data_IF_643045568011
#
_entry.id   IF_643045568011
#
_cell.length_a   1.000
_cell.length_b   1.000
_cell.length_c   1.000
_cell.angle_alpha   90.00
_cell.angle_beta   90.00
_cell.angle_gamma   90.00
#
_symmetry.space_group_name_H-M   'P 1'
#
loop_
_entity.id
_entity.type
_entity.pdbx_description
1 polymer ?
#
# COMPACT_ATOMS: atom_id res chain seq x y z
N UNK A 1 -31.95 -2.66 5.25
CA UNK A 1 -30.81 -1.53 4.85
C UNK A 1 -29.84 -1.43 5.67
N UNK A 2 -29.64 -2.59 6.66
CA UNK A 2 -27.74 -2.99 7.23
C UNK A 2 -27.32 -3.91 6.43
N UNK A 3 -28.16 -4.63 5.59
CA UNK A 3 -26.84 -5.15 4.38
C UNK A 3 -26.61 -4.26 3.09
N UNK A 4 -27.08 -3.48 3.03
CA UNK A 4 -26.31 -2.94 1.68
C UNK A 4 -25.74 -2.04 2.75
N UNK A 5 -25.53 -1.88 3.71
CA UNK A 5 -24.16 -1.14 4.13
C UNK A 5 -23.29 -1.69 4.28
N UNK A 6 -23.02 -3.28 5.03
CA UNK A 6 -22.00 -4.06 5.02
C UNK A 6 -21.42 -4.08 3.61
N UNK A 7 -22.40 -4.13 2.93
CA UNK A 7 -21.64 -4.59 1.39
C UNK A 7 -20.86 -3.43 0.82
N UNK A 8 -21.15 -1.87 0.87
CA UNK A 8 -20.50 -0.95 0.19
C UNK A 8 -19.03 -0.84 1.04
N UNK A 9 -18.94 -0.92 2.29
CA UNK A 9 -17.83 -1.03 2.89
C UNK A 9 -16.85 -2.38 2.69
N UNK A 10 -17.61 -3.63 2.65
CA UNK A 10 -16.41 -4.41 1.81
C UNK A 10 -16.54 -4.70 0.61
N UNK A 11 -17.39 -3.79 0.10
CA UNK A 11 -16.82 -3.37 -1.63
C UNK A 11 -15.49 -2.80 -1.66
N UNK A 12 -15.04 -1.25 -1.04
CA UNK A 12 -14.15 -0.70 -0.63
C UNK A 12 -12.81 -1.84 -0.73
N UNK A 13 -13.08 -2.72 0.39
CA UNK A 13 -11.97 -3.36 1.09
C UNK A 13 -11.79 -4.61 -0.23
N UNK A 14 -13.26 -5.49 -0.51
CA UNK A 14 -12.52 -6.26 -1.39
C UNK A 14 -11.53 -5.61 -2.98
N UNK A 15 -12.49 -4.56 -3.00
CA UNK A 15 -11.77 -3.77 -4.43
C UNK A 15 -10.10 -3.47 -4.56
N UNK A 16 -9.98 -3.44 -2.80
CA UNK A 16 -8.19 -2.86 -2.54
C UNK A 16 -7.58 -4.32 -2.43
N UNK A 17 -7.71 -5.35 -1.76
CA UNK A 17 -7.82 -6.54 -1.63
C UNK A 17 -7.13 -7.21 -2.98
N UNK A 18 -8.71 -6.82 -4.00
CA UNK A 18 -8.44 -7.42 -5.41
C UNK A 18 -6.91 -6.96 -5.66
N UNK A 19 -7.10 -5.89 -5.97
CA UNK A 19 -5.93 -4.58 -6.85
C UNK A 19 -4.52 -5.55 -5.82
N UNK A 20 -4.45 -5.85 -4.60
CA UNK A 20 -3.20 -6.32 -4.04
C UNK A 20 -2.84 -8.05 -4.91
N UNK A 21 -4.25 -8.69 -4.36
CA UNK A 21 -4.13 -9.74 -5.38
C UNK A 21 -3.49 -10.08 -6.86
N UNK A 22 -3.92 -8.94 -7.86
CA UNK A 22 -3.56 -9.41 -8.65
C UNK A 22 -2.39 -8.76 -8.89
N UNK A 23 -1.46 -7.00 -8.33
CA UNK A 23 -0.26 -7.43 -7.65
C UNK A 23 0.69 -8.03 -7.68
N UNK A 24 0.33 -9.39 -6.74
CA UNK A 24 0.77 -10.16 -6.15
C UNK A 24 1.18 -11.50 -7.62
N UNK A 25 0.30 -11.41 -8.29
CA UNK A 25 0.17 -12.25 -9.84
C UNK A 25 1.30 -11.84 -10.56
N UNK A 26 0.99 -10.50 -10.56
CA UNK A 26 1.70 -9.69 -11.60
C UNK A 26 3.37 -10.16 -11.03
N UNK A 27 3.95 -9.79 -9.66
CA UNK A 27 5.11 -10.76 -8.98
C UNK A 27 5.46 -11.51 -9.76
N UNK A 28 4.78 -12.69 -9.15
CA UNK A 28 4.79 -14.45 -9.56
C UNK A 28 5.45 -14.87 -10.80
N UNK A 29 4.40 -14.12 -12.28
CA UNK A 29 5.39 -14.23 -13.63
C UNK A 29 6.60 -13.55 -13.74
N UNK A 30 6.77 -12.61 -12.98
CA UNK A 30 8.01 -11.58 -13.47
C UNK A 30 9.28 -13.05 -12.29
N UNK A 31 8.90 -13.06 -10.96
CA UNK A 31 10.09 -13.97 -10.04
C UNK A 31 10.38 -15.27 -10.99
N UNK A 32 9.11 -16.07 -11.50
CA UNK A 32 9.23 -17.37 -12.03
C UNK A 32 9.45 -17.62 -13.34
N UNK A 33 9.44 -16.45 -14.34
CA UNK A 33 9.39 -16.68 -15.57
C UNK A 33 10.06 -15.23 -15.94
N UNK A 34 9.87 -14.50 -15.86
CA UNK A 34 10.82 -13.42 -16.36
C UNK A 34 12.12 -12.98 -15.96
N UNK A 35 12.52 -12.69 -15.01
CA UNK A 35 13.68 -12.75 -14.14
C UNK A 35 14.78 -13.96 -14.56
N UNK A 36 14.11 -15.06 -14.54
CA UNK A 36 15.43 -16.02 -14.69
C UNK A 36 16.19 -15.67 -15.97
N UNK A 37 15.90 -14.81 -17.01
CA UNK A 37 16.47 -14.44 -18.80
C UNK A 37 16.84 -13.02 -18.56
N UNK A 38 16.83 -12.84 -16.99
CA UNK A 38 17.76 -11.63 -16.57
C UNK A 38 19.66 -12.12 -15.93
N UNK A 39 19.55 -13.37 -15.90
CA UNK A 39 20.24 -14.04 -14.38
C UNK A 39 22.00 -13.28 -15.17
N UNK A 40 22.25 -13.35 -16.48
CA UNK A 40 23.36 -13.13 -16.91
C UNK A 40 23.99 -11.85 -16.70
N UNK A 41 23.16 -10.86 -16.40
CA UNK A 41 23.01 -9.48 -16.30
C UNK A 41 23.53 -8.80 -14.53
N UNK A 42 24.37 -8.03 -14.42
CA UNK A 42 24.49 -7.29 -13.09
C UNK A 42 23.03 -7.25 -12.53
N UNK A 43 22.70 -7.93 -10.95
CA UNK A 43 21.47 -7.57 -10.41
C UNK A 43 21.43 -6.00 -10.56
N UNK A 44 22.36 -5.39 -10.19
CA UNK A 44 22.36 -3.52 -9.59
C UNK A 44 21.60 -2.76 -11.24
N UNK A 45 22.00 -3.74 -12.18
CA UNK A 45 21.85 -3.06 -13.77
C UNK A 45 19.91 -3.52 -14.25
N UNK A 46 19.67 -4.80 -13.46
CA UNK A 46 18.35 -5.15 -13.66
C UNK A 46 17.27 -4.14 -13.03
N UNK A 47 17.48 -3.42 -11.61
CA UNK A 47 17.16 -3.26 -10.84
C UNK A 47 16.96 -1.75 -10.63
N UNK A 48 18.31 -0.80 -11.71
CA UNK A 48 17.90 0.33 -12.17
C UNK A 48 17.48 0.23 -13.33
N UNK A 49 17.39 -0.70 -14.11
CA UNK A 49 16.67 -0.45 -15.75
C UNK A 49 14.56 -0.58 -15.35
N UNK A 50 14.88 -1.11 -14.58
CA UNK A 50 13.33 -1.83 -14.52
C UNK A 50 12.47 -0.46 -13.66
N UNK A 51 13.01 0.25 -12.80
CA UNK A 51 12.97 1.57 -11.96
C UNK A 51 13.32 2.84 -12.93
N UNK A 52 14.26 2.91 -13.42
CA UNK A 52 14.17 3.70 -14.38
C UNK A 52 13.13 3.79 -15.42
N UNK A 53 13.02 2.85 -16.33
CA UNK A 53 11.60 2.34 -17.15
C UNK A 53 10.82 2.72 -16.66
N UNK A 54 10.48 2.31 -15.23
CA UNK A 54 9.40 2.42 -14.71
C UNK A 54 8.13 3.48 -14.27
N UNK A 55 10.15 4.31 -13.91
CA UNK A 55 9.65 5.74 -13.44
C UNK A 55 9.48 6.51 -14.72
N UNK A 56 9.96 6.44 -15.93
CA UNK A 56 9.76 7.53 -17.14
C UNK A 56 8.14 7.08 -16.79
N UNK A 57 7.44 5.50 -17.19
CA UNK A 57 5.93 5.89 -17.43
C UNK A 57 5.15 6.32 -16.32
N UNK A 58 5.68 6.15 -15.12
CA UNK A 58 4.82 7.11 -14.01
C UNK A 58 4.90 8.29 -13.73
N UNK A 59 5.87 9.33 -13.82
CA UNK A 59 6.37 10.58 -14.09
C UNK A 59 5.13 11.52 -14.18
N UNK A 60 4.23 11.31 -15.70
CA UNK A 60 3.27 11.56 -15.63
C UNK A 60 1.94 11.96 -14.77
N UNK A 61 2.01 11.43 -13.26
CA UNK A 61 1.72 10.96 -12.54
C UNK A 61 2.20 12.13 -11.43
N UNK A 62 3.47 12.24 -11.36
CA UNK A 62 3.96 13.41 -10.61
C UNK A 62 4.25 14.45 -10.70
N UNK A 63 4.57 15.13 -12.03
CA UNK A 63 4.76 16.51 -12.21
C UNK A 63 3.70 17.15 -11.95
N UNK A 64 2.04 16.95 -12.07
CA UNK A 64 1.30 17.72 -12.06
C UNK A 64 1.51 17.78 -10.54
N UNK A 65 1.68 17.38 -9.22
CA UNK A 65 1.61 17.12 -7.83
C UNK A 65 3.21 17.37 -7.27
N UNK A 66 4.30 18.38 -7.95
CA UNK A 66 5.79 18.64 -7.55
C UNK A 66 5.58 19.19 -6.42
N UNK A 67 4.23 20.08 -6.48
CA UNK A 67 4.81 21.67 -5.61
C UNK A 67 4.16 20.87 -4.27
N UNK A 68 3.28 20.06 -4.21
CA UNK A 68 2.49 19.17 -2.83
C UNK A 68 3.58 18.47 -1.94
N UNK A 69 4.66 17.97 -2.56
CA UNK A 69 5.60 17.36 -2.24
C UNK A 69 6.69 18.39 -1.35
N UNK A 70 6.44 19.90 -1.31
CA UNK A 70 7.07 20.72 -0.63
C UNK A 70 6.11 20.83 0.60
N UNK A 71 5.41 20.40 0.61
CA UNK A 71 4.54 20.35 2.03
C UNK A 71 3.96 18.82 2.82
N UNK A 72 5.01 17.81 2.39
CA UNK A 72 5.07 16.48 2.91
C UNK A 72 5.46 16.81 4.30
N UNK A 73 5.52 16.30 5.59
CA UNK A 73 5.78 16.15 6.82
C UNK A 73 6.98 15.42 6.99
N UNK A 74 8.28 15.27 7.84
CA UNK A 74 9.01 15.24 7.58
C UNK A 74 8.76 13.59 8.14
N UNK A 75 7.54 12.77 8.84
CA UNK A 75 7.45 11.26 8.34
C UNK A 75 6.64 10.83 7.36
N UNK A 76 6.08 11.88 6.79
CA UNK A 76 5.79 11.11 4.84
C UNK A 76 6.77 11.27 4.48
N UNK A 77 8.03 12.36 4.12
CA UNK A 77 9.30 11.76 3.85
C UNK A 77 10.00 11.01 4.13
N UNK A 78 10.16 10.59 5.44
CA UNK A 78 11.04 9.63 5.91
C UNK A 78 10.24 8.27 4.90
N UNK A 79 9.25 7.84 5.36
CA UNK A 79 8.17 6.59 4.44
C UNK A 79 8.47 6.88 3.18
N UNK A 80 9.04 7.93 2.38
CA UNK A 80 9.01 7.79 1.00
C UNK A 80 10.62 7.41 0.56
N UNK A 81 10.92 8.10 1.11
CA UNK A 81 12.57 7.75 1.66
C UNK A 81 12.49 5.58 1.78
N UNK A 82 12.32 5.94 2.77
CA UNK A 82 12.02 3.60 3.37
C UNK A 82 11.40 3.24 2.35
N UNK A 83 10.23 3.73 1.72
CA UNK A 83 10.13 2.42 0.71
C UNK A 83 10.74 2.27 -0.97
N UNK A 84 11.47 3.63 -0.83
CA UNK A 84 12.58 3.69 -2.06
C UNK A 84 13.30 2.44 -1.58
N UNK A 85 14.02 2.91 -0.78
CA UNK A 85 15.17 1.90 -0.29
C UNK A 85 15.50 0.87 0.00
N UNK A 86 14.37 0.40 1.13
CA UNK A 86 14.16 -0.82 1.13
C UNK A 86 12.93 -1.46 0.65
N UNK A 87 11.87 -0.73 0.17
CA UNK A 87 10.99 -1.98 -0.57
C UNK A 87 11.63 -1.62 -2.38
N UNK A 88 12.17 -1.12 -2.77
CA UNK A 88 12.58 -0.38 -4.34
C UNK A 88 13.73 -0.70 -4.62
N UNK A 89 14.79 -0.24 -3.67
CA UNK A 89 16.27 -0.76 -4.41
C UNK A 89 16.69 -1.80 -3.25
N UNK A 90 17.09 -1.64 -1.98
CA UNK A 90 17.52 -3.19 -1.43
C UNK A 90 16.79 -4.78 -1.33
N UNK A 91 15.62 -4.33 -1.24
CA UNK A 91 14.58 -5.30 -1.22
C UNK A 91 14.77 -6.10 -2.76
N UNK A 92 14.65 -5.43 -3.84
CA UNK A 92 14.75 -6.03 -4.92
C UNK A 92 16.08 -6.58 -5.29
N UNK A 93 16.98 -5.78 -5.02
CA UNK A 93 18.33 -5.98 -5.19
C UNK A 93 18.73 -7.29 -4.99
N UNK A 94 18.52 -7.34 -3.32
CA UNK A 94 18.94 -8.78 -2.16
C UNK A 94 17.75 -9.64 -2.86
N UNK A 95 16.47 -9.62 -3.51
CA UNK A 95 15.75 -10.93 -4.27
C UNK A 95 16.50 -11.13 -5.47
N UNK A 96 16.78 -10.13 -6.37
CA UNK A 96 17.32 -10.59 -7.38
C UNK A 96 18.47 -11.26 -7.31
N UNK A 97 19.48 -11.23 -6.69
CA UNK A 97 20.90 -12.04 -6.05
C UNK A 97 20.20 -13.07 -5.74
N UNK A 98 19.31 -13.26 -4.79
CA UNK A 98 19.24 -14.66 -4.28
C UNK A 98 18.74 -15.39 -5.30
N UNK A 99 17.99 -14.58 -6.13
CA UNK A 99 17.37 -15.73 -7.31
C UNK A 99 18.08 -16.28 -8.47
N UNK A 100 19.12 -15.36 -8.50
CA UNK A 100 20.73 -15.50 -9.68
C UNK A 100 21.28 -16.34 -8.88
N UNK A 101 21.54 -16.54 -7.76
CA UNK A 101 22.46 -17.71 -7.07
C UNK A 101 21.62 -18.90 -6.63
N UNK A 102 20.13 -18.84 -7.06
CA UNK A 102 19.69 -19.98 -7.47
C UNK A 102 19.63 -20.80 -8.54
N UNK A 103 19.82 -20.04 -9.63
CA UNK A 103 20.00 -20.10 -10.83
C UNK A 103 21.21 -21.00 -11.49
N UNK A 104 22.29 -19.87 -10.90
CA UNK A 104 23.65 -21.06 -11.35
C UNK A 104 23.91 -22.01 -10.49
N UNK A 105 22.89 -22.14 -9.49
CA UNK A 105 22.88 -23.11 -8.51
C UNK A 105 23.88 -23.75 -7.57
N UNK A 106 24.29 -22.23 -6.95
CA UNK A 106 24.62 -22.12 -5.44
C UNK A 106 23.77 -22.38 -4.13
N UNK A 107 22.46 -22.28 -4.58
CA UNK A 107 21.17 -22.63 -3.44
C UNK A 107 20.26 -23.34 -4.41
N UNK A 108 19.50 -23.73 -3.62
CA UNK A 108 18.15 -24.28 -4.22
C UNK A 108 17.01 -22.95 -3.93
N UNK A 109 15.92 -22.87 -5.46
CA UNK A 109 14.94 -22.01 -5.41
C UNK A 109 13.89 -22.28 -3.89
N UNK A 110 14.37 -23.28 -3.08
CA UNK A 110 13.38 -23.53 -2.04
C UNK A 110 14.34 -22.47 -0.73
N UNK A 111 15.46 -22.66 -0.62
CA UNK A 111 16.18 -21.76 0.22
C UNK A 111 16.04 -20.14 0.17
N UNK A 112 14.89 -19.62 -1.16
CA UNK A 112 14.95 -18.19 -1.02
C UNK A 112 13.59 -18.03 -1.08
N UNK A 113 12.42 -18.78 -1.23
CA UNK A 113 11.30 -18.98 -1.31
C UNK A 113 10.51 -18.75 0.06
N UNK A 114 11.36 -20.13 0.98
CA UNK A 114 11.18 -20.29 2.39
C UNK A 114 11.74 -19.17 3.37
N UNK A 115 12.74 -18.45 3.21
CA UNK A 115 13.14 -17.21 3.57
C UNK A 115 12.17 -16.13 4.16
N UNK A 116 11.38 -16.02 2.11
CA UNK A 116 10.77 -15.04 1.47
C UNK A 116 9.44 -15.20 2.44
N UNK A 117 9.17 -16.32 2.88
CA UNK A 117 7.84 -16.49 3.66
C UNK A 117 8.09 -16.36 5.80
N UNK A 118 9.24 -15.31 5.49
CA UNK A 118 9.16 -14.60 6.80
C UNK A 118 8.72 -12.76 6.76
N UNK A 119 8.17 -12.30 5.39
CA UNK A 119 7.83 -11.21 5.17
C UNK A 119 6.65 -10.74 5.76
N UNK A 120 5.45 -11.46 6.21
CA UNK A 120 4.40 -11.33 6.65
C UNK A 120 4.78 -11.24 8.14
N UNK A 121 5.79 -11.84 8.97
CA UNK A 121 6.34 -11.31 9.99
C UNK A 121 6.00 -10.27 10.56
N UNK A 122 7.12 -9.75 9.42
CA UNK A 122 8.20 -8.01 9.73
C UNK A 122 7.01 -7.39 9.21
N UNK A 123 5.82 -7.35 8.34
CA UNK A 123 4.80 -6.54 8.62
C UNK A 123 4.08 -6.76 9.10
N UNK A 124 3.35 -7.63 9.87
CA UNK A 124 2.21 -7.85 10.97
C UNK A 124 3.27 -7.01 12.32
N UNK A 125 4.25 -7.60 12.57
CA UNK A 125 4.95 -6.97 14.00
C UNK A 125 5.45 -5.10 13.97
N UNK A 126 5.63 -4.87 12.81
CA UNK A 126 5.16 -3.46 12.03
C UNK A 126 4.51 -2.76 12.32
N UNK A 127 3.38 -3.21 11.62
CA UNK A 127 1.83 -2.95 11.83
C UNK A 127 1.83 -2.34 12.92
N UNK A 128 1.98 -3.21 14.02
CA UNK A 128 1.23 -3.27 15.32
C UNK A 128 2.19 -2.29 16.08
N UNK A 129 3.53 -2.00 16.30
CA UNK A 129 4.26 -1.07 16.54
C UNK A 129 4.27 0.34 16.03
N UNK A 130 4.22 0.68 14.37
CA UNK A 130 4.15 1.67 13.86
C UNK A 130 2.89 2.20 13.45
N UNK A 131 1.98 1.83 13.23
CA UNK A 131 0.81 1.82 12.45
C UNK A 131 -0.16 1.88 13.93
N UNK A 132 -0.45 0.94 15.30
CA UNK A 132 -0.64 0.45 16.12
C UNK A 132 -2.26 -0.20 15.51
N UNK A 133 -2.15 -0.97 14.18
CA UNK A 133 -2.76 -1.76 14.95
C UNK A 133 -3.05 -2.86 15.32
N UNK A 134 -4.70 -2.63 15.47
CA UNK A 134 -4.95 -3.76 16.56
C UNK A 134 -6.20 -5.11 15.57
N UNK A 135 -5.52 -5.99 15.60
CA UNK A 135 -6.22 -7.14 14.66
C UNK A 135 -6.59 -8.26 15.57
N UNK A 136 -8.03 -8.74 15.21
CA UNK A 136 -8.39 -9.97 16.40
C UNK A 136 -8.20 -10.76 15.90
N UNK A 137 -8.42 -11.93 17.41
CA UNK A 137 -7.66 -13.11 17.26
C UNK A 137 -8.09 -13.94 16.26
N UNK A 138 -9.58 -13.69 15.38
CA UNK A 138 -10.05 -14.52 14.10
C UNK A 138 -9.03 -13.73 13.09
N UNK A 139 -8.10 -12.54 13.02
CA UNK A 139 -7.85 -12.47 12.27
C UNK A 139 -5.89 -13.05 12.24
N UNK A 140 -5.72 -13.80 12.98
CA UNK A 140 -4.24 -14.03 13.52
C UNK A 140 -4.62 -15.62 13.84
N UNK A 141 -5.34 -16.15 13.39
CA UNK A 141 -5.67 -17.46 13.27
C UNK A 141 -5.91 -17.94 11.83
N UNK A 142 -6.73 -16.97 11.19
CA UNK A 142 -6.76 -17.22 9.84
C UNK A 142 -4.86 -16.69 8.79
N UNK A 143 -4.67 -15.73 9.92
CA UNK A 143 -2.87 -15.22 8.93
C UNK A 143 -2.01 -16.02 8.97
N UNK A 144 -2.49 -16.95 10.32
CA UNK A 144 -1.08 -18.35 10.17
C UNK A 144 -1.65 -19.28 9.56
N UNK A 145 -2.58 -19.68 9.24
CA UNK A 145 -3.31 -20.87 8.69
C UNK A 145 -2.91 -20.42 6.87
N UNK A 146 -2.50 -19.34 6.74
CA UNK A 146 -2.47 -18.48 5.15
C UNK A 146 -1.10 -18.67 4.96
N UNK A 147 -0.25 -18.08 6.06
CA UNK A 147 1.28 -18.71 5.46
C UNK A 147 1.76 -19.96 5.72
N UNK A 148 0.70 -20.55 6.98
CA UNK A 148 1.26 -22.07 7.00
C UNK A 148 0.73 -22.94 5.50
N UNK A 149 -0.19 -22.19 5.08
CA UNK A 149 -0.56 -23.04 3.89
C UNK A 149 0.34 -22.86 2.40
N UNK A 150 0.71 -21.51 2.47
CA UNK A 150 1.53 -21.06 1.56
C UNK A 150 3.04 -21.33 1.57
N UNK A 151 3.27 -21.98 2.93
CA UNK A 151 4.36 -22.47 3.09
C UNK A 151 4.92 -23.91 2.14
N UNK A 152 3.40 -24.95 2.85
CA UNK A 152 2.96 -26.03 2.28
C UNK A 152 2.83 -26.00 1.01
N UNK A 153 2.46 -25.26 0.16
CA UNK A 153 2.18 -25.16 -1.30
C UNK A 153 2.96 -25.20 -2.35
N UNK A 154 4.16 -24.59 -1.20
CA UNK A 154 5.61 -24.19 -2.15
C UNK A 154 6.26 -24.89 -2.46
N UNK A 155 6.32 -26.47 -1.58
CA UNK A 155 7.38 -26.84 -1.68
C UNK A 155 6.92 -29.07 -2.34
N UNK A 156 5.33 -29.01 -2.43
CA UNK A 156 5.49 -29.76 -3.41
C UNK A 156 5.42 -31.62 -3.02
N UNK A 157 5.39 -32.13 -4.05
CA UNK A 157 5.43 -33.80 -3.89
C UNK A 157 7.03 -34.29 -3.28
N UNK A 158 7.73 -33.43 -3.43
CA UNK A 158 9.42 -34.30 -2.43
C UNK A 158 9.01 -33.96 -1.09
N UNK A 159 7.92 -33.28 -0.69
CA UNK A 159 7.93 -32.65 0.78
C UNK A 159 9.41 -31.95 1.16
N UNK A 160 9.19 -30.89 2.20
CA UNK A 160 9.85 -30.27 2.63
C UNK A 160 11.47 -30.83 3.07
N UNK A 161 12.21 -30.90 2.67
CA UNK A 161 13.50 -31.13 4.06
C UNK A 161 14.65 -29.92 4.32
N UNK A 162 14.55 -30.10 5.46
CA UNK A 162 15.41 -28.82 5.93
C UNK A 162 17.30 -29.12 5.70
N UNK A 163 17.49 -29.94 4.82
CA UNK A 163 18.53 -30.10 4.65
C UNK A 163 18.74 -29.27 3.24
N UNK A 164 17.99 -28.78 2.37
CA UNK A 164 17.71 -27.73 0.88
C UNK A 164 17.64 -27.07 1.19
N UNK A 165 17.76 -26.50 2.85
CA UNK A 165 18.25 -25.31 2.85
C UNK A 165 19.42 -24.77 3.53
N UNK A 166 20.23 -23.96 2.38
CA UNK A 166 21.39 -23.83 2.94
C UNK A 166 21.24 -22.01 3.60
N UNK A 167 21.05 -21.87 4.97
CA UNK A 167 20.86 -20.73 5.65
C UNK A 167 21.77 -19.95 5.65
N UNK A 168 23.17 -20.96 5.88
CA UNK A 168 24.58 -19.96 5.67
C UNK A 168 25.32 -19.68 4.61
N UNK A 169 24.24 -19.75 3.32
CA UNK A 169 24.90 -18.97 1.99
C UNK A 169 24.62 -17.48 2.46
N UNK A 170 25.06 -16.59 1.21
CA UNK A 170 25.10 -15.25 1.27
C UNK A 170 23.47 -14.87 0.49
N UNK A 171 22.88 -15.99 -0.55
CA UNK A 171 21.70 -15.90 -0.85
C UNK A 171 20.48 -16.19 -0.04
N UNK A 172 20.77 -16.70 1.21
CA UNK A 172 19.48 -16.89 2.13
C UNK A 172 19.92 -15.55 3.07
N UNK A 173 20.47 -15.34 3.43
CA UNK A 173 20.70 -13.77 3.69
C UNK A 173 20.39 -12.97 2.77
N UNK A 174 20.70 -12.80 1.22
CA UNK A 174 19.58 -11.55 0.85
C UNK A 174 18.24 -11.97 0.62
N UNK A 175 17.99 -12.83 0.54
CA UNK A 175 16.09 -13.25 0.75
C UNK A 175 15.94 -12.86 2.27
N UNK A 176 17.16 -13.07 3.23
CA UNK A 176 16.30 -12.22 4.51
C UNK A 176 16.02 -10.89 4.61
N UNK A 177 16.87 -9.85 4.01
CA UNK A 177 16.91 -8.59 3.76
C UNK A 177 15.98 -8.23 3.09
N UNK A 178 15.53 -9.31 1.98
CA UNK A 178 14.36 -9.24 0.51
C UNK A 178 12.95 -9.00 1.77
N UNK A 179 12.49 -10.16 2.38
CA UNK A 179 11.45 -10.03 3.31
C UNK A 179 11.47 -9.28 4.32
N UNK A 180 12.70 -8.55 4.99
CA UNK A 180 12.11 -7.41 5.83
C UNK A 180 12.16 -5.82 4.98
N UNK A 181 12.42 -5.96 4.36
CA UNK A 181 12.32 -5.12 3.17
C UNK A 181 11.02 -4.57 2.31
N UNK A 182 10.36 -5.54 1.99
CA UNK A 182 9.34 -5.81 1.50
C UNK A 182 7.93 -5.85 2.96
N UNK A 183 8.49 -6.59 3.96
CA UNK A 183 7.20 -6.42 4.90
C UNK A 183 7.28 -4.94 5.63
N UNK A 184 8.27 -4.06 5.51
CA UNK A 184 8.68 -3.04 6.19
C UNK A 184 8.31 -1.85 5.43
N UNK A 185 8.57 -2.13 3.99
CA UNK A 185 8.06 -1.61 3.13
C UNK A 185 6.26 -1.38 2.78
N UNK A 186 5.69 -2.34 3.18
CA UNK A 186 4.29 -2.45 3.12
C UNK A 186 3.85 -1.48 4.55
N UNK A 187 4.20 -1.58 5.78
CA UNK A 187 3.81 -1.12 6.70
C UNK A 187 4.05 0.54 6.16
N UNK A 188 5.46 1.21 5.85
CA UNK A 188 5.39 2.21 5.36
C UNK A 188 5.06 2.99 4.52
N UNK A 189 4.61 1.71 3.29
CA UNK A 189 3.53 2.46 2.76
C UNK A 189 2.01 2.78 2.53
N UNK A 190 1.71 1.98 3.56
CA UNK A 190 0.47 2.46 3.80
C UNK A 190 0.91 3.74 4.68
N UNK A 191 1.73 3.98 5.55
CA UNK A 191 1.54 5.10 5.97
C UNK A 191 1.65 6.52 5.08
N UNK A 192 2.38 6.06 3.93
CA UNK A 192 2.45 6.99 2.77
C UNK A 192 1.61 7.49 2.04
N UNK A 193 0.86 6.35 1.44
CA UNK A 193 -0.56 6.54 1.05
C UNK A 193 -1.76 6.81 1.74
N UNK A 194 -1.45 7.20 3.18
CA UNK A 194 -2.62 7.63 4.03
C UNK A 194 -2.26 9.05 3.62
N UNK A 195 -1.07 9.46 3.16
CA UNK A 195 -0.84 11.54 3.39
C UNK A 195 -0.53 11.73 1.92
N UNK A 196 0.11 10.88 0.83
CA UNK A 196 -0.18 11.55 -0.43
C UNK A 196 -0.64 10.40 -1.44
N UNK A 197 -1.42 10.83 -2.42
CA UNK A 197 -1.77 9.98 -3.51
C UNK A 197 -1.23 9.07 -4.26
N UNK A 198 -1.90 7.65 -3.90
CA UNK A 198 -1.68 6.78 -4.74
C UNK A 198 -0.16 6.14 -5.84
N UNK A 199 -0.74 7.65 -6.58
CA UNK A 199 -0.28 7.43 -7.68
C UNK A 199 0.51 8.27 -7.55
N UNK A 200 1.15 9.09 -6.99
CA UNK A 200 2.15 9.88 -6.62
C UNK A 200 3.26 9.29 -5.60
N UNK A 201 2.63 8.47 -4.84
CA UNK A 201 3.48 7.41 -4.20
C UNK A 201 3.98 6.32 -5.47
N UNK A 202 3.34 5.96 -5.94
CA UNK A 202 4.60 4.97 -7.00
C UNK A 202 5.19 5.87 -7.59
N UNK A 203 4.78 6.68 -8.57
CA UNK A 203 5.78 7.88 -9.16
C UNK A 203 7.14 7.92 -8.53
N UNK A 204 6.81 8.39 -6.93
CA UNK A 204 7.87 8.81 -6.34
C UNK A 204 8.65 8.11 -5.58
N UNK A 205 7.97 6.93 -5.72
CA UNK A 205 8.81 5.51 -4.85
C UNK A 205 10.12 4.98 -6.36
N UNK A 206 9.64 5.11 -7.15
CA UNK A 206 10.40 4.55 -8.64
C UNK A 206 11.58 5.57 -9.05
N UNK A 207 11.20 6.63 -8.55
CA UNK A 207 12.19 7.99 -9.00
C UNK A 207 13.29 8.12 -7.70
N UNK A 208 12.81 8.03 -6.74
CA UNK A 208 14.28 7.66 -5.39
C UNK A 208 14.97 6.57 -5.64
N UNK A 209 14.19 5.46 -6.14
CA UNK A 209 15.05 4.01 -6.70
C UNK A 209 16.06 4.03 -7.47
N UNK A 210 15.43 4.66 -8.61
CA UNK A 210 15.92 4.70 -9.93
C UNK A 210 17.56 5.74 -9.72
N UNK A 211 17.43 7.17 -8.63
CA UNK A 211 18.56 7.64 -8.06
C UNK A 211 19.62 7.02 -7.79
N UNK A 212 18.93 6.20 -6.56
CA UNK A 212 20.00 4.82 -5.52
C UNK A 212 20.36 4.32 -6.62
N UNK A 213 19.82 3.16 -7.40
CA UNK A 213 20.10 2.58 -8.41
C UNK A 213 20.97 3.02 -9.03
N UNK A 214 21.32 4.61 -9.79
CA UNK A 214 22.06 5.23 -10.41
C UNK A 214 23.64 5.49 -9.56
N UNK A 215 23.41 5.69 -8.92
CA UNK A 215 24.61 6.15 -8.09
C UNK A 215 25.03 4.44 -7.15
N UNK A 216 24.32 3.60 -7.24
CA UNK A 216 25.01 2.11 -7.06
C UNK A 216 25.62 1.11 -8.05
N UNK A 217 25.10 1.26 -9.62
CA UNK A 217 25.41 1.14 -10.92
C UNK A 217 26.99 1.79 -11.03
N UNK A 218 26.84 3.19 -10.57
CA UNK A 218 28.07 3.95 -10.77
C UNK A 218 29.05 3.43 -10.17
N UNK A 219 29.02 3.52 -8.79
CA UNK A 219 30.42 2.87 -7.75
C UNK A 219 30.64 1.65 -7.89
N UNK A 220 29.87 0.59 -8.38
CA UNK A 220 30.40 -0.77 -9.08
C UNK A 220 30.32 -0.99 -10.48
N UNK A 221 30.57 0.35 -11.20
CA UNK A 221 31.34 -0.15 -12.62
C UNK A 221 30.15 -0.54 -13.24
N UNK A 222 29.31 -0.82 -12.93
CA UNK A 222 28.13 -1.76 -14.13
C UNK A 222 27.77 -1.19 -15.04
N UNK A 223 27.71 0.47 -15.32
CA UNK A 223 27.02 0.49 -16.84
C UNK A 223 27.70 -0.10 -17.94
N UNK A 224 28.98 -0.54 -18.75
CA UNK A 224 29.65 -1.13 -19.20
C UNK A 224 28.52 -2.48 -19.28
N UNK A 225 28.11 -3.05 -18.87
CA UNK A 225 27.02 -4.01 -19.11
C UNK A 225 25.51 -4.09 -19.72
N UNK A 226 25.16 -2.24 -19.97
CA UNK A 226 24.68 -2.45 -21.53
C UNK A 226 24.84 -2.60 -22.24
N UNK A 227 26.15 -3.04 -22.62
CA UNK A 227 26.59 -3.02 -23.89
C UNK A 227 26.15 -4.60 -24.12
N UNK A 228 25.96 -5.90 -23.43
CA UNK A 228 25.89 -7.12 -23.04
C UNK A 228 24.45 -7.44 -23.06
N UNK A 229 23.32 -6.41 -22.96
CA UNK A 229 21.99 -6.77 -22.81
C UNK A 229 21.43 -6.49 -24.47
N UNK A 230 20.81 -7.98 -24.40
CA UNK A 230 20.02 -8.60 -25.69
C UNK A 230 18.94 -7.70 -26.31
N UNK A 231 18.54 -7.72 -27.31
CA UNK A 231 17.01 -7.52 -27.33
C UNK A 231 16.04 -8.18 -26.91
N UNK A 232 16.28 -9.37 -26.73
CA UNK A 232 15.36 -9.86 -25.70
C UNK A 232 14.86 -9.85 -24.71
N UNK A 233 15.91 -9.42 -23.85
CA UNK A 233 16.18 -8.47 -22.29
C UNK A 233 15.84 -7.92 -22.07
N UNK A 234 15.90 -6.36 -23.48
CA UNK A 234 15.20 -5.27 -23.40
C UNK A 234 13.70 -5.62 -23.44
N UNK A 235 12.73 -6.50 -24.66
CA UNK A 235 11.50 -6.76 -23.96
C UNK A 235 11.01 -7.13 -22.84
N UNK A 236 12.03 -8.18 -22.42
CA UNK A 236 11.77 -8.35 -21.02
C UNK A 236 11.45 -7.39 -19.83
N UNK A 237 12.04 -6.49 -19.71
CA UNK A 237 12.15 -5.17 -19.63
C UNK A 237 10.92 -4.32 -19.45
N UNK A 238 10.53 -4.25 -20.59
CA UNK A 238 9.41 -3.79 -21.19
C UNK A 238 8.00 -4.33 -20.55
N UNK A 239 7.82 -5.84 -20.51
CA UNK A 239 7.16 -6.24 -20.07
C UNK A 239 7.17 -6.47 -18.84
N UNK A 240 8.48 -6.40 -17.60
CA UNK A 240 8.38 -6.05 -16.08
C UNK A 240 7.60 -4.94 -15.84
N UNK A 241 7.73 -3.30 -16.95
CA UNK A 241 7.86 -2.23 -16.52
C UNK A 241 5.86 -2.45 -16.68
N UNK A 242 5.15 -2.78 -17.19
CA UNK A 242 3.65 -3.13 -17.64
C UNK A 242 3.21 -4.51 -16.73
N UNK A 243 3.88 -5.08 -16.09
CA UNK A 243 3.54 -6.39 -15.13
C UNK A 243 4.11 -5.59 -13.79
N UNK A 244 5.12 -6.57 -13.31
CA UNK A 244 5.50 -6.78 -12.13
C UNK A 244 6.24 -5.60 -11.41
N UNK A 245 6.21 -4.24 -12.50
CA UNK A 245 6.71 -3.02 -12.21
C UNK A 245 5.61 -2.00 -11.74
N UNK A 246 6.07 -1.37 -12.67
CA UNK A 246 5.14 0.01 -12.28
C UNK A 246 3.69 -0.25 -12.06
N UNK A 247 3.47 -1.06 -13.11
CA UNK A 247 1.69 -1.86 -13.13
C UNK A 247 1.62 -2.21 -11.36
N UNK A 248 2.13 -3.25 -11.64
CA UNK A 248 1.93 -4.17 -10.35
C UNK A 248 1.74 -3.08 -9.15
N UNK A 249 2.96 -1.97 -9.03
CA UNK A 249 3.10 -1.18 -8.11
C UNK A 249 1.85 0.24 -7.68
N UNK A 250 1.30 0.26 -9.14
CA UNK A 250 0.30 1.20 -9.10
C UNK A 250 -1.07 0.70 -8.75
N UNK A 251 -1.35 -0.81 -8.32
CA UNK A 251 -1.92 -1.19 -8.22
C UNK A 251 -2.14 -1.51 -6.59
N UNK A 252 -0.88 -2.25 -6.35
CA UNK A 252 -0.37 -2.55 -5.03
C UNK A 252 -0.92 -1.49 -4.20
N UNK A 253 -0.13 -0.47 -4.21
CA UNK A 253 -0.62 1.26 -3.80
C UNK A 253 -1.99 1.71 -3.61
N UNK A 254 -2.47 1.47 -5.02
CA UNK A 254 -4.12 2.05 -5.24
C UNK A 254 -5.13 0.61 -4.08
N UNK A 255 -4.45 -0.38 -3.78
CA UNK A 255 -5.29 -1.66 -2.77
C UNK A 255 -5.01 -0.83 -1.65
N UNK A 256 -3.09 -0.71 -1.19
CA UNK A 256 -3.13 -0.66 0.07
C UNK A 256 -3.66 0.69 1.12
N UNK A 257 -4.11 1.60 -0.03
CA UNK A 257 -5.17 2.64 0.53
C UNK A 257 -6.36 2.05 1.14
N UNK A 258 -6.76 1.32 0.73
CA UNK A 258 -8.34 0.71 1.27
C UNK A 258 -8.29 -0.53 2.16
N UNK A 259 -6.59 -0.68 2.25
CA UNK A 259 -6.24 -1.73 2.82
C UNK A 259 -5.62 -1.63 4.19
N UNK A 260 -5.70 -2.39 5.18
CA UNK A 260 -4.72 -2.38 6.54
C UNK A 260 -3.54 -2.75 5.94
N UNK A 261 -2.08 -2.29 6.46
CA UNK A 261 -1.04 -3.36 6.13
C UNK A 261 -0.80 -4.65 6.58
N UNK A 262 -1.86 -4.89 7.31
CA UNK A 262 -1.61 -6.32 7.91
C UNK A 262 -2.58 -7.08 6.86
N UNK A 263 -3.60 -6.73 6.20
CA UNK A 263 -4.63 -7.15 5.25
C UNK A 263 -4.03 -7.69 4.38
N UNK A 264 -2.94 -6.83 3.66
CA UNK A 264 -2.34 -6.42 2.34
C UNK A 264 -1.61 -7.64 2.47
N UNK A 265 -0.18 -7.82 3.60
CA UNK A 265 0.46 -8.75 3.97
C UNK A 265 -0.25 -10.10 3.21
N UNK A 266 -1.32 -10.19 3.78
CA UNK A 266 -2.04 -11.84 3.63
C UNK A 266 -2.47 -11.79 2.32
N UNK A 267 -2.72 -10.64 1.60
CA UNK A 267 -3.38 -10.60 0.06
C UNK A 267 -2.40 -10.91 -0.54
N UNK A 268 -0.93 -10.32 0.01
CA UNK A 268 0.44 -10.74 -0.82
C UNK A 268 0.45 -12.11 -1.07
N UNK A 269 0.11 -13.22 -0.01
CA UNK A 269 0.26 -14.41 0.04
C UNK A 269 -0.82 -15.37 -1.36
N UNK A 270 -0.99 -14.41 -1.94
CA UNK A 270 -1.44 -14.93 -3.84
C UNK A 270 0.01 -14.83 -4.28
N UNK A 271 0.89 -14.76 -4.19
CA UNK A 271 2.34 -14.60 -4.93
C UNK A 271 2.53 -16.25 -5.35
N UNK A 272 2.51 -16.35 -3.97
CA UNK A 272 2.52 -18.59 -4.08
C UNK A 272 2.03 -19.16 -4.80
N UNK A 273 0.92 -18.70 -4.65
CA UNK A 273 -0.52 -19.35 -5.01
C UNK A 273 -0.49 -19.54 -6.89
N UNK A 274 -0.11 -18.21 -7.00
CA UNK A 274 -0.29 -17.75 -8.99
C UNK A 274 0.88 -18.59 -9.12
N UNK A 275 2.25 -18.60 -8.71
CA UNK A 275 3.19 -19.22 -9.04
C UNK A 275 3.02 -20.42 -9.01
N UNK A 276 2.37 -21.36 -8.58
CA UNK A 276 2.25 -22.98 -8.76
C UNK A 276 1.17 -23.31 -9.71
N UNK A 277 0.55 -22.16 -9.98
CA UNK A 277 -0.36 -22.44 -11.41
C UNK A 277 0.51 -22.13 -12.21
N UNK A 278 0.79 -21.60 -12.65
CA UNK A 278 1.70 -20.45 -14.13
C UNK A 278 2.73 -21.80 -13.94
N UNK A 279 3.31 -22.17 -13.23
CA UNK A 279 4.21 -23.55 -13.12
C UNK A 279 3.46 -24.57 -14.01
N UNK A 280 2.46 -24.86 -13.38
CA UNK A 280 1.32 -26.25 -14.42
C UNK A 280 1.94 -26.09 -15.46
N UNK A 281 0.86 -24.26 -15.85
CA UNK A 281 0.44 -24.07 -17.30
C UNK A 281 1.91 -23.58 -18.18
N UNK A 282 2.80 -23.35 -17.78
CA UNK A 282 4.51 -22.86 -18.26
C UNK A 282 4.84 -23.79 -18.46
N UNK A 283 5.08 -24.42 -17.12
CA UNK A 283 6.36 -25.76 -17.24
C UNK A 283 5.58 -26.99 -17.55
N UNK A 284 4.11 -27.57 -16.89
CA UNK A 284 3.53 -28.61 -16.95
C UNK A 284 3.98 -29.29 -16.02
N UNK A 285 3.99 -28.75 -14.77
CA UNK A 285 4.07 -29.28 -13.41
C UNK A 285 3.05 -30.07 -12.88
N UNK A 286 2.28 -30.89 -12.89
CA UNK A 286 1.18 -31.42 -12.04
C UNK A 286 1.01 -31.28 -10.39
N UNK A 287 0.57 -30.42 -9.84
CA UNK A 287 -0.01 -30.23 -8.14
C UNK A 287 -0.49 -31.52 -8.28
N UNK A 288 0.08 -31.89 -6.91
CA UNK A 288 -0.42 -33.10 -5.57
C UNK A 288 -1.61 -32.47 -4.93
N UNK A 289 -2.09 -33.67 -4.17
CA UNK A 289 -3.15 -33.48 -3.65
C UNK A 289 -3.15 -32.50 -2.20
N UNK A 290 -2.21 -32.40 -1.77
CA UNK A 290 -1.58 -31.27 -0.70
C UNK A 290 -1.52 -29.96 -1.19
N UNK A 291 -1.14 -30.24 -2.45
CA UNK A 291 -1.21 -28.79 -2.68
C UNK A 291 -2.41 -27.79 -3.13
N UNK A 292 -3.03 -28.75 -4.21
CA UNK A 292 -4.17 -28.40 -4.19
C UNK A 292 -5.08 -27.70 -2.95
N UNK A 293 -4.83 -29.06 -1.73
CA UNK A 293 -5.61 -28.38 0.07
C UNK A 293 -4.78 -27.12 -0.04
N UNK A 294 -3.85 -26.99 0.02
CA UNK A 294 -3.11 -25.74 0.31
C UNK A 294 -3.36 -24.52 -0.21
N UNK A 295 -3.58 -24.79 -1.85
CA UNK A 295 -3.90 -23.53 -2.57
C UNK A 295 -5.70 -23.35 -2.12
N UNK A 296 -6.41 -23.86 -1.97
CA UNK A 296 -7.66 -24.01 -1.40
C UNK A 296 -7.94 -22.92 -0.38
N UNK A 297 -7.13 -23.73 0.58
CA UNK A 297 -7.23 -22.69 2.30
C UNK A 297 -6.66 -21.71 2.33
N UNK A 298 -5.23 -21.53 1.62
CA UNK A 298 -4.75 -19.82 0.99
C UNK A 298 -5.87 -18.93 0.62
N UNK A 299 -6.83 -19.11 -0.23
CA UNK A 299 -7.73 -18.80 -0.86
C UNK A 299 -9.32 -18.34 0.57
N UNK A 300 -9.50 -19.49 1.01
CA UNK A 300 -10.25 -19.45 1.86
C UNK A 300 -9.64 -18.43 3.48
N UNK A 301 -8.45 -18.44 3.45
CA UNK A 301 -7.78 -18.21 4.85
C UNK A 301 -7.80 -16.56 4.23
N UNK A 302 -7.54 -16.18 2.64
CA UNK A 302 -7.25 -14.56 2.46
C UNK A 302 -8.81 -13.89 2.30
N UNK A 303 -9.60 -14.58 1.70
CA UNK A 303 -11.22 -14.56 2.16
C UNK A 303 -12.17 -14.34 3.19
N UNK A 304 -11.46 -15.15 4.46
CA UNK A 304 -11.66 -14.84 5.84
C UNK A 304 -11.35 -14.30 6.29
N UNK A 305 -10.12 -13.39 5.95
CA UNK A 305 -9.36 -12.00 6.16
C UNK A 305 -9.71 -10.53 5.79
N UNK A 306 -10.24 -10.53 4.67
CA UNK A 306 -10.97 -9.77 3.81
C UNK A 306 -12.46 -9.72 4.69
N UNK A 307 -13.19 -10.66 4.76
CA UNK A 307 -14.66 -10.72 4.97
C UNK A 307 -14.42 -10.12 6.12
N UNK A 308 -13.39 -10.93 7.35
CA UNK A 308 -13.75 -10.23 8.46
C UNK A 308 -12.99 -8.78 8.79
N UNK A 309 -12.18 -8.22 7.52
CA UNK A 309 -11.81 -6.89 8.09
C UNK A 309 -12.35 -5.78 7.90
N UNK A 310 -11.92 -5.22 8.94
CA UNK A 310 -12.91 -3.74 8.61
C UNK A 310 -11.55 -2.67 8.07
N UNK A 311 -12.42 -1.87 7.50
CA UNK A 311 -11.64 -0.95 6.34
C UNK A 311 -11.17 -0.22 7.66
N UNK A 312 -9.84 0.25 6.88
CA UNK A 312 -9.01 1.04 7.73
C UNK A 312 -9.68 2.39 8.19
N UNK A 313 -10.18 2.51 8.77
CA UNK A 313 -10.90 3.87 9.19
C UNK A 313 -9.41 4.65 9.86
N UNK A 314 -9.49 5.89 9.07
CA UNK A 314 -8.09 6.49 9.78
C UNK A 314 -7.94 7.24 11.09
N UNK A 315 -6.89 8.33 10.98
CA UNK A 315 -7.00 9.12 11.98
C UNK A 315 -8.03 9.10 12.87
N UNK A 316 -8.41 8.63 13.69
CA UNK A 316 -8.98 8.89 15.06
C UNK A 316 -8.77 10.00 16.24
N UNK A 317 -9.65 11.26 16.23
CA UNK A 317 -8.64 12.04 16.99
C UNK A 317 -10.43 12.61 18.14
N UNK A 318 -10.00 13.31 19.43
CA UNK A 318 -11.02 14.00 19.69
C UNK A 318 -11.06 15.45 20.00
N UNK A 319 -11.91 16.11 19.82
CA UNK A 319 -11.57 17.97 19.62
C UNK A 319 -12.68 18.46 20.02
N UNK A 320 -12.66 19.75 20.57
CA UNK A 320 -13.95 20.35 21.25
C UNK A 320 -13.98 21.63 20.35
N UNK A 321 -15.36 22.46 19.96
CA UNK A 321 -15.81 22.79 19.31
C UNK A 321 -15.78 24.15 19.70
N UNK A 322 -14.51 25.38 19.15
CA UNK A 322 -14.81 26.47 19.04
C UNK A 322 -15.15 27.36 18.11
N UNK A 323 -15.18 28.72 19.30
CA UNK A 323 -15.92 30.14 18.05
C UNK A 323 -14.78 30.05 16.70
N UNK A 324 -15.36 30.10 15.60
CA UNK A 324 -15.05 30.55 14.68
C UNK A 324 -15.34 31.83 14.06
N UNK A 325 -15.03 32.30 12.61
CA UNK A 325 -15.48 33.26 12.00
C UNK A 325 -17.02 33.20 11.36
N UNK A 326 -17.76 31.94 11.24
CA UNK A 326 -19.47 31.63 10.80
C UNK A 326 -18.76 31.86 9.29
N UNK A 327 -17.74 31.42 8.71
CA UNK A 327 -18.23 31.91 7.06
C UNK A 327 -18.74 30.59 6.78
N UNK A 328 -18.78 29.78 6.87
CA UNK A 328 -19.56 28.64 6.37
C UNK A 328 -20.80 28.69 6.46
N UNK A 329 -21.74 28.92 7.89
CA UNK A 329 -22.95 29.82 7.96
C UNK A 329 -23.28 30.83 6.43
N UNK A 330 -22.56 31.38 6.34
CA UNK A 330 -22.73 32.37 5.16
C UNK A 330 -22.71 32.07 3.41
N UNK A 331 -22.11 30.58 3.80
CA UNK A 331 -22.29 30.10 2.36
C UNK A 331 -23.25 28.41 2.37
N UNK A 332 -24.15 28.67 3.12
CA UNK A 332 -24.98 27.66 3.19
C UNK A 332 -24.66 26.40 3.75
N UNK A 333 -22.85 26.03 4.27
CA UNK A 333 -22.60 25.30 4.79
C UNK A 333 -22.02 25.30 6.01
N UNK A 334 -22.42 25.14 7.41
CA UNK A 334 -22.33 25.51 9.12
C UNK A 334 -21.24 24.44 9.21
N UNK A 335 -20.24 24.78 9.12
CA UNK A 335 -19.13 23.95 9.60
C UNK A 335 -18.69 25.04 11.05
N UNK A 336 -18.47 23.49 12.11
CA UNK A 336 -17.93 23.55 12.90
C UNK A 336 -16.31 23.82 13.37
N UNK A 337 -15.61 24.50 14.21
CA UNK A 337 -14.38 24.63 14.08
C UNK A 337 -13.96 23.84 15.02
N UNK A 338 -12.85 22.94 14.89
CA UNK A 338 -12.29 22.49 16.07
C UNK A 338 -10.93 23.08 16.68
N UNK A 339 -10.06 22.54 17.94
CA UNK A 339 -9.51 23.29 19.01
C UNK A 339 -7.98 22.21 18.23
N UNK A 340 -8.19 21.52 17.79
CA UNK A 340 -6.90 20.97 17.54
C UNK A 340 -6.43 20.94 15.88
N UNK A 341 -4.73 20.71 15.94
CA UNK A 341 -4.22 21.33 14.90
C UNK A 341 -2.88 20.90 15.03
N UNK A 342 -2.73 19.16 15.12
CA UNK A 342 -1.51 18.72 15.23
C UNK A 342 -1.91 17.26 15.32
N UNK A 343 -3.08 17.30 13.70
CA UNK A 343 -3.43 15.92 13.45
C UNK A 343 -2.67 15.08 12.50
N UNK A 344 -1.88 13.65 12.62
CA UNK A 344 -1.37 13.08 11.95
C UNK A 344 -2.26 12.86 10.73
N UNK A 345 -2.04 13.39 9.86
CA UNK A 345 -2.86 13.19 8.38
C UNK A 345 -2.42 14.89 7.76
N UNK A 346 -2.31 14.03 5.84
CA UNK A 346 -2.26 15.62 5.63
C UNK A 346 -3.00 16.43 5.14
N UNK A 347 -3.03 17.91 4.65
CA UNK A 347 -3.75 18.98 4.59
C UNK A 347 -4.95 18.60 3.19
N UNK A 348 -6.24 18.67 3.84
CA UNK A 348 -7.43 18.72 2.71
C UNK A 348 -8.63 18.38 3.23
N UNK A 349 -9.74 17.83 2.36
CA UNK A 349 -10.66 17.89 2.70
C UNK A 349 -11.25 16.03 2.55
N UNK A 350 -11.47 15.35 3.81
CA UNK A 350 -11.77 14.57 4.54
C UNK A 350 -13.02 13.86 4.46
N UNK A 351 -13.50 12.79 3.74
CA UNK A 351 -14.92 11.96 4.62
C UNK A 351 -14.48 12.03 5.68
N UNK A 352 -15.33 11.63 6.75
CA UNK A 352 -15.42 11.42 8.30
C UNK A 352 -16.20 10.91 9.14
N UNK A 353 -16.93 10.50 10.11
CA UNK A 353 -17.40 9.75 11.10
C UNK A 353 -17.43 10.78 12.19
N UNK A 354 -18.49 11.26 12.16
CA UNK A 354 -18.16 12.42 13.76
C UNK A 354 -19.29 11.97 14.45
N UNK A 355 -18.92 11.80 15.94
CA UNK A 355 -19.77 11.75 16.68
C UNK A 355 -20.13 12.75 18.16
N UNK A 356 -20.96 13.52 17.89
CA UNK A 356 -20.91 14.08 19.27
C UNK A 356 -22.75 13.57 20.36
N UNK A 357 -22.45 13.82 21.42
CA UNK A 357 -23.42 13.73 22.27
C UNK A 357 -23.59 12.28 22.09
N UNK A 358 -23.19 11.41 21.51
CA UNK A 358 -23.27 9.81 21.49
C UNK A 358 -24.15 9.39 20.33
N UNK A 359 -24.17 10.53 19.41
CA UNK A 359 -24.84 10.81 17.75
C UNK A 359 -23.69 10.78 16.87
N UNK A 360 -23.72 9.73 15.88
CA UNK A 360 -22.75 9.31 14.90
C UNK A 360 -23.40 10.04 13.14
N UNK A 361 -22.41 11.05 13.06
CA UNK A 361 -22.89 11.96 11.49
C UNK A 361 -21.83 11.69 10.16
N UNK A 362 -22.57 11.68 9.44
CA UNK A 362 -21.31 11.66 8.62
C UNK A 362 -20.66 13.06 8.02
N UNK A 363 -19.84 13.24 7.81
CA UNK A 363 -18.46 14.44 8.23
C UNK A 363 -17.92 14.55 6.87
N UNK A 364 -17.83 15.59 6.35
CA UNK A 364 -16.95 16.88 5.43
C UNK A 364 -15.64 17.28 7.08
N UNK A 365 -14.28 16.93 7.02
CA UNK A 365 -13.53 17.16 7.58
C UNK A 365 -12.50 18.15 6.73
N UNK A 366 -12.28 19.88 6.61
CA UNK A 366 -11.31 20.35 6.05
C UNK A 366 -9.97 20.39 7.38
N UNK A 367 -8.60 20.01 7.29
CA UNK A 367 -7.51 20.28 7.38
C UNK A 367 -6.77 21.05 6.48
N UNK A 368 -6.40 22.60 7.21
CA UNK A 368 -5.16 22.91 6.68
C UNK A 368 -5.56 24.49 6.54
N UNK A 369 -4.48 25.40 6.36
CA UNK A 369 -4.57 27.12 6.31
C UNK A 369 -5.38 27.52 5.66
N UNK A 370 -5.61 28.61 6.63
CA UNK A 370 -6.74 29.76 5.98
C UNK A 370 -6.42 30.64 5.50
N UNK A 371 -6.63 30.81 4.20
CA UNK A 371 -6.42 31.48 2.98
C UNK A 371 -6.37 33.42 3.58
N UNK A 372 -6.77 33.55 4.80
CA UNK A 372 -6.71 35.05 5.13
C UNK A 372 -5.42 35.40 5.79
N UNK A 373 -4.61 36.64 5.76
CA UNK A 373 -3.57 36.76 6.37
C UNK A 373 -2.79 36.13 7.30
N UNK A 374 -3.03 35.68 8.18
CA UNK A 374 -2.74 34.85 8.96
C UNK A 374 -2.12 33.57 9.18
N UNK A 375 -2.10 32.92 8.22
CA UNK A 375 -1.71 32.00 7.47
C UNK A 375 -1.68 30.40 8.83
N UNK A 376 -2.75 30.79 9.07
CA UNK A 376 -3.15 30.09 10.64
C UNK A 376 -4.11 28.43 9.97
N UNK A 377 -3.25 27.47 10.65
CA UNK A 377 -3.65 26.43 10.25
C UNK A 377 -4.73 26.09 10.81
N UNK A 378 -6.07 25.06 10.24
CA UNK A 378 -7.56 25.36 10.83
C UNK A 378 -7.98 23.13 10.72
N UNK A 379 -8.91 23.59 11.60
CA UNK A 379 -9.81 22.16 11.64
C UNK A 379 -11.32 22.44 11.35
N UNK A 380 -12.39 22.04 10.56
CA UNK A 380 -13.54 22.24 10.42
C UNK A 380 -13.88 21.11 9.98
N UNK A 381 -15.52 21.21 10.78
CA UNK A 381 -16.16 19.92 10.89
C UNK A 381 -17.68 20.53 9.74
N UNK A 382 -18.21 19.58 9.04
CA UNK A 382 -19.21 19.59 8.53
C UNK A 382 -20.31 18.47 8.95
N UNK A 383 -20.93 18.43 9.62
CA UNK A 383 -21.53 17.29 9.67
C UNK A 383 -23.02 17.46 9.19
N UNK A 384 -23.16 16.10 8.32
CA UNK A 384 -24.53 16.24 7.52
C UNK A 384 -25.92 15.82 8.20
N UNK A 385 -26.94 16.65 7.19
CA UNK A 385 -27.99 16.48 7.92
C UNK A 385 -28.14 16.41 10.34
N UNK A 386 -27.15 17.13 10.34
CA UNK A 386 -27.11 17.64 11.81
C UNK A 386 -28.03 19.27 12.31
N UNK A 387 -28.70 19.04 13.40
CA UNK A 387 -29.50 20.67 13.70
C UNK A 387 -28.96 20.79 15.21
N UNK A 388 -29.06 21.74 15.22
CA UNK A 388 -28.58 21.50 17.02
C UNK A 388 -27.37 22.87 16.78
N UNK A 389 -26.61 23.46 18.22
CA UNK A 389 -25.80 23.72 19.13
C UNK A 389 -24.30 22.68 19.04
N UNK A 390 -23.49 23.02 18.49
CA UNK A 390 -22.27 22.53 18.40
C UNK A 390 -21.67 23.14 19.25
N UNK A 391 -21.08 24.24 19.82
CA UNK A 391 -20.28 25.19 20.26
C UNK A 391 -20.27 24.60 21.72
N UNK A 392 -18.56 24.26 22.30
CA UNK A 392 -18.46 23.91 23.19
C UNK A 392 -18.82 22.32 23.62
N UNK A 393 -19.12 21.67 22.79
CA UNK A 393 -18.99 20.10 22.68
C UNK A 393 -18.03 19.56 22.51
N UNK A 394 -17.69 18.50 22.81
CA UNK A 394 -16.90 17.46 22.17
C UNK A 394 -17.16 16.50 20.80
N UNK A 395 -16.34 16.49 19.91
CA UNK A 395 -16.53 15.66 18.64
C UNK A 395 -15.49 14.69 18.77
N UNK A 396 -15.87 13.21 18.64
CA UNK A 396 -15.06 12.35 18.20
C UNK A 396 -14.90 12.23 16.91
N UNK A 397 -13.69 12.70 16.24
CA UNK A 397 -13.62 12.14 14.60
C UNK A 397 -12.88 10.84 14.01
N UNK A 398 -13.50 10.25 13.28
CA UNK A 398 -12.54 9.41 12.42
C UNK A 398 -12.74 9.31 11.44
N UNK A 399 -11.40 9.67 10.51
CA UNK A 399 -11.30 10.37 8.70
C UNK A 399 -11.44 8.64 8.30
N UNK A 400 -12.44 8.53 7.27
CA UNK A 400 -12.27 7.78 6.29
C UNK A 400 -11.40 7.97 5.35
N UNK A 401 -11.44 8.79 3.92
CA UNK A 401 -11.09 8.53 2.80
C UNK A 401 -10.58 10.49 2.50
N UNK A 402 -9.88 10.77 2.47
CA UNK A 402 -9.03 11.83 1.86
C UNK A 402 -9.91 12.25 0.47
N UNK A 403 -10.69 12.91 0.26
CA UNK A 403 -11.45 13.73 -0.68
C UNK A 403 -10.85 14.04 -2.57
N UNK A 404 -9.75 15.05 -1.53
CA UNK A 404 -9.35 15.97 -2.52
C UNK A 404 -8.17 17.00 -1.32
N UNK A 405 -6.90 17.48 -1.88
CA UNK A 405 -6.34 18.55 -1.17
C UNK A 405 -6.98 19.79 -1.26
N UNK A 406 -6.12 20.89 -0.31
CA UNK A 406 -7.09 22.04 0.16
C UNK A 406 -6.63 22.86 -1.37
N UNK A 407 -7.38 23.44 -2.11
CA UNK A 407 -7.72 24.42 -3.41
C UNK A 407 -7.83 25.78 -3.05
N UNK A 408 -6.98 26.92 -4.32
CA UNK A 408 -7.57 27.85 -4.42
C UNK A 408 -8.98 28.17 -5.34
N UNK A 409 -10.02 29.16 -5.60
CA UNK A 409 -10.91 29.02 -6.28
C UNK A 409 -10.92 30.74 -6.59
N UNK A 410 -11.57 30.59 -7.55
CA UNK A 410 -10.73 31.93 -8.50
C UNK A 410 -12.00 33.09 -8.34
N UNK A 411 -13.31 32.15 -7.74
CA UNK A 411 -14.45 32.85 -7.31
C UNK A 411 -15.29 31.88 -6.34
N UNK A 412 -16.47 32.86 -5.78
CA UNK A 412 -17.06 31.90 -4.67
C UNK A 412 -17.94 30.89 -5.34
N UNK A 413 -18.24 31.46 -6.21
CA UNK A 413 -19.41 30.10 -6.89
C UNK A 413 -18.68 28.82 -7.17
N UNK A 414 -17.23 28.92 -7.84
CA UNK A 414 -16.63 27.51 -8.05
C UNK A 414 -16.08 27.22 -6.63
N UNK A 415 -15.90 27.74 -5.53
CA UNK A 415 -15.91 27.03 -4.43
C UNK A 415 -16.98 26.34 -3.48
N UNK A 416 -19.03 26.94 -4.10
CA UNK A 416 -19.84 26.85 -3.50
C UNK A 416 -20.09 25.44 -4.47
N UNK A 417 -19.85 25.08 -5.66
CA UNK A 417 -19.77 23.86 -6.59
C UNK A 417 -18.67 23.17 -6.26
N UNK A 418 -17.69 23.27 -5.74
CA UNK A 418 -16.46 22.76 -5.20
C UNK A 418 -17.29 21.46 -3.94
N UNK A 419 -17.81 22.04 -3.13
CA UNK A 419 -18.67 22.27 -1.81
C UNK A 419 -19.61 21.03 -2.15
N UNK A 420 -20.45 21.65 -3.20
CA UNK A 420 -21.72 20.24 -3.38
C UNK A 420 -21.18 18.89 -4.01
N UNK A 421 -19.77 19.58 -4.64
CA UNK A 421 -19.40 17.99 -5.60
C UNK A 421 -18.95 17.13 -4.40
N UNK A 422 -18.14 17.81 -3.29
CA UNK A 422 -17.63 17.25 -1.76
C UNK A 422 -18.71 16.57 -0.75
N UNK A 423 -19.85 17.39 -0.63
CA UNK A 423 -20.91 16.81 -0.08
C UNK A 423 -21.34 15.43 -0.73
N UNK A 424 -21.37 15.38 -2.06
CA UNK A 424 -22.08 14.11 -2.94
C UNK A 424 -21.15 12.81 -1.94
N UNK A 425 -19.69 12.80 -2.06
CA UNK A 425 -19.12 11.97 -1.32
C UNK A 425 -19.78 11.54 0.02
N UNK A 426 -20.36 12.46 0.69
CA UNK A 426 -20.64 11.87 1.98
C UNK A 426 -22.15 10.86 1.61
N UNK A 427 -22.52 10.51 0.61
CA UNK A 427 -23.32 9.53 0.07
C UNK A 427 -22.86 8.46 0.10
N UNK A 428 -21.56 8.01 0.48
CA UNK A 428 -20.93 6.98 0.28
C UNK A 428 -20.13 6.78 2.19
N UNK A 429 -21.15 7.21 2.54
CA UNK A 429 -20.30 7.19 4.13
C UNK A 429 -21.79 6.67 5.05
N UNK A 430 -21.48 5.49 5.56
CA UNK A 430 -21.86 4.78 6.35
C UNK A 430 -22.47 5.24 7.38
N UNK A 431 -23.47 5.41 8.35
CA UNK A 431 -23.02 5.52 9.96
C UNK A 431 -23.26 4.54 10.84
N UNK A 432 -22.35 4.15 11.64
CA UNK A 432 -23.06 3.27 12.83
C UNK A 432 -24.20 3.45 13.30
N UNK A 433 -24.82 2.01 13.72
CA UNK A 433 -26.14 2.20 14.77
C UNK A 433 -26.03 2.46 15.89
N UNK A 434 -26.47 3.78 16.34
CA UNK A 434 -27.09 3.84 17.75
C UNK A 434 -27.22 2.70 19.01
N UNK A 435 -26.62 2.22 19.51
CA UNK A 435 -26.53 1.31 20.39
C UNK A 435 -28.00 1.44 21.70
#
# INVERSE_FOLDING_TARGET
MNQRMDAKTHTTLFIGAIAIIVAALFWSIDGTFIRPHLYALPAGLVVLTEHLLGFLVLIPFLLPRLRQLKNLDKKSWGAAIWVSVFGGFLGTLAITQAFFSAIDGSVTFATVIIIQKLQPVFALLLARILLREKLSRQFYIWATVAVIAAYVLAFGKSGFTFHDVNFWHGAAFYALIAAFAFGSSTVFGKRLVNHLNFKTTAALRFGITAVIAVVYVLLTKGFHAYTSVTSSQWWLFILIVFTSGAAAMFLYYFGLRRTSASLATICELFWPFSAVILDYFFNGNTLNSIQIVSAAVIVISMYQVVRRGKVWQGLKFTAHVVNGEGRGKKLGTPTANLDKTDLDCSHGIYTALATVDGQTYAALIHFGFKETFSNTLSLEAYLDNFSGELFGKQLTVALIEKIRDVKKFASRDDLIAQMETDKKMLRSITLPQQS
#
